data_IF_951186436284
#
_entry.id   IF_951186436284
#
_cell.length_a   1.000
_cell.length_b   1.000
_cell.length_c   1.000
_cell.angle_alpha   90.00
_cell.angle_beta   90.00
_cell.angle_gamma   90.00
#
_symmetry.space_group_name_H-M   'P 1'
#
loop_
_entity.id
_entity.type
_entity.pdbx_description
1 polymer ?
#
# COMPACT_ATOMS: atom_id res chain seq x y z
N UNK A 1 19.36 -16.74 -16.29
CA UNK A 1 18.96 -18.33 -15.72
C UNK A 1 17.81 -18.57 -14.67
N UNK A 2 17.64 -17.34 -14.08
CA UNK A 2 16.13 -17.75 -13.19
C UNK A 2 14.96 -17.79 -13.80
N UNK A 3 14.88 -16.96 -14.82
CA UNK A 3 13.72 -16.79 -15.48
C UNK A 3 13.33 -18.39 -16.35
N UNK A 4 14.28 -19.06 -16.85
CA UNK A 4 13.76 -20.55 -17.24
C UNK A 4 13.81 -21.33 -16.17
N UNK A 5 13.86 -21.48 -14.96
CA UNK A 5 13.92 -22.44 -13.90
C UNK A 5 12.18 -22.28 -13.52
N UNK A 6 11.62 -21.03 -13.46
CA UNK A 6 10.67 -20.83 -12.51
C UNK A 6 9.66 -21.43 -13.96
N UNK A 7 9.72 -21.05 -15.19
CA UNK A 7 9.36 -21.32 -16.09
C UNK A 7 8.82 -22.58 -16.81
N UNK A 8 9.83 -23.44 -16.43
CA UNK A 8 9.89 -25.18 -16.30
C UNK A 8 9.25 -25.66 -15.38
N UNK A 9 8.88 -25.22 -14.28
CA UNK A 9 7.81 -25.66 -12.63
C UNK A 9 6.53 -25.11 -13.34
N UNK A 10 6.32 -24.09 -14.04
CA UNK A 10 4.74 -23.51 -14.54
C UNK A 10 4.50 -24.41 -15.49
N UNK A 11 4.99 -25.53 -16.16
CA UNK A 11 4.68 -26.11 -17.58
C UNK A 11 3.68 -27.25 -17.28
N UNK A 12 3.76 -27.89 -15.93
CA UNK A 12 2.73 -28.76 -15.30
C UNK A 12 1.91 -27.98 -14.71
N UNK A 13 1.18 -27.05 -14.38
CA UNK A 13 0.06 -26.10 -13.85
C UNK A 13 -0.21 -25.37 -15.13
N UNK A 14 -0.18 -24.79 -15.79
CA UNK A 14 -0.45 -23.91 -16.79
C UNK A 14 0.02 -24.42 -18.18
N UNK A 15 -1.26 -24.99 -18.96
CA UNK A 15 -0.95 -25.13 -20.35
C UNK A 15 -0.72 -24.07 -21.24
N UNK A 16 0.25 -23.56 -21.56
CA UNK A 16 0.54 -22.52 -22.70
C UNK A 16 2.31 -23.25 -23.13
N UNK A 17 2.52 -22.61 -24.59
CA UNK A 17 3.39 -22.60 -25.01
C UNK A 17 5.15 -21.82 -24.03
N UNK A 18 6.26 -22.83 -24.55
CA UNK A 18 7.57 -22.66 -23.94
C UNK A 18 7.62 -21.11 -23.85
N UNK A 19 7.93 -20.31 -22.63
CA UNK A 19 8.20 -18.89 -22.65
C UNK A 19 6.94 -18.03 -21.86
N UNK A 20 6.03 -18.34 -22.19
CA UNK A 20 4.59 -18.18 -21.53
C UNK A 20 4.00 -18.45 -20.71
N UNK A 21 4.04 -19.46 -19.93
CA UNK A 21 3.55 -19.72 -18.59
C UNK A 21 3.51 -18.53 -17.33
N UNK A 22 5.02 -17.91 -17.55
CA UNK A 22 4.76 -16.96 -16.70
C UNK A 22 4.03 -15.66 -16.98
N UNK A 23 3.90 -15.20 -18.53
CA UNK A 23 2.59 -14.17 -18.18
C UNK A 23 1.32 -14.76 -17.66
N UNK A 24 0.97 -15.54 -18.50
CA UNK A 24 -0.01 -16.05 -17.83
C UNK A 24 -0.19 -16.44 -16.61
N UNK A 25 0.57 -16.82 -15.38
CA UNK A 25 0.44 -16.99 -14.59
C UNK A 25 0.08 -15.27 -13.85
N UNK A 26 1.10 -14.49 -14.00
CA UNK A 26 0.63 -13.37 -13.67
C UNK A 26 -1.08 -12.78 -14.33
N UNK A 27 -0.86 -12.96 -15.20
CA UNK A 27 -2.60 -12.92 -15.65
C UNK A 27 -3.27 -13.67 -14.73
N UNK A 28 -3.73 -14.64 -14.21
CA UNK A 28 -4.30 -15.70 -13.51
C UNK A 28 -4.28 -14.71 -12.01
N UNK A 29 -3.24 -14.71 -11.48
CA UNK A 29 -3.04 -13.60 -10.05
C UNK A 29 -3.83 -12.27 -10.68
N UNK A 30 -3.76 -11.75 -11.51
CA UNK A 30 -4.34 -10.37 -11.85
C UNK A 30 -5.65 -9.99 -11.84
N UNK A 31 -6.25 -11.38 -12.54
CA UNK A 31 -7.86 -11.52 -12.48
C UNK A 31 -8.32 -11.71 -10.95
N UNK A 32 -7.08 -13.15 -10.75
CA UNK A 32 -8.47 -13.54 -9.51
C UNK A 32 -8.17 -12.53 -8.48
N UNK A 33 -7.16 -11.22 -8.42
CA UNK A 33 -7.06 -10.36 -7.31
C UNK A 33 -8.51 -9.54 -7.76
N UNK A 34 -8.51 -9.32 -8.91
CA UNK A 34 -9.61 -7.89 -8.83
C UNK A 34 -11.09 -8.48 -8.85
N UNK A 35 -10.92 -9.77 -9.52
CA UNK A 35 -12.61 -10.60 -9.41
C UNK A 35 -13.16 -10.86 -7.73
N UNK A 36 -12.04 -11.59 -7.55
CA UNK A 36 -12.24 -11.28 -5.97
C UNK A 36 -12.71 -10.53 -5.02
N UNK A 37 -12.37 -9.04 -5.56
CA UNK A 37 -12.48 -7.88 -4.77
C UNK A 37 -12.12 -7.69 -3.25
N UNK A 38 -10.78 -8.40 -3.21
CA UNK A 38 -10.31 -8.90 -1.75
C UNK A 38 -9.68 -7.90 -1.15
N UNK A 39 -9.19 -6.79 -2.06
CA UNK A 39 -7.83 -5.64 -1.80
C UNK A 39 -9.00 -4.45 -1.42
N UNK A 40 -10.26 -4.41 -2.46
CA UNK A 40 -11.51 -3.55 -2.09
C UNK A 40 -11.95 -3.98 -0.71
N UNK A 41 -11.72 -4.73 -0.48
CA UNK A 41 -12.66 -4.96 1.09
C UNK A 41 -11.10 -4.78 2.43
N UNK A 42 -9.98 -5.17 2.00
CA UNK A 42 -8.87 -4.72 2.70
C UNK A 42 -8.74 -3.22 3.05
N UNK A 43 -8.66 -2.40 1.14
CA UNK A 43 -9.10 -1.24 1.48
C UNK A 43 -9.99 -0.25 2.53
N UNK A 44 -10.83 -0.45 2.87
CA UNK A 44 -12.18 -0.07 3.54
C UNK A 44 -11.56 -0.37 5.14
N UNK A 45 -10.64 -1.30 5.52
CA UNK A 45 -9.76 -1.28 6.49
C UNK A 45 -9.06 -0.36 6.73
N UNK A 46 -8.37 -0.55 5.92
CA UNK A 46 -7.07 0.31 5.75
C UNK A 46 -7.60 2.07 6.01
N UNK A 47 -8.59 2.30 5.51
CA UNK A 47 -9.33 3.73 5.70
C UNK A 47 -9.86 4.05 7.03
N UNK A 48 -9.84 2.89 8.20
CA UNK A 48 -10.11 3.24 9.32
C UNK A 48 -9.18 4.24 10.22
N UNK A 49 -7.73 4.68 9.38
CA UNK A 49 -6.80 5.47 9.54
C UNK A 49 -7.44 6.77 9.20
N UNK A 50 -8.21 7.84 9.99
CA UNK A 50 -8.58 9.31 9.29
C UNK A 50 -7.79 10.26 9.57
N UNK A 51 -6.90 9.99 10.58
CA UNK A 51 -6.01 11.42 11.61
C UNK A 51 -4.87 10.93 10.79
N UNK A 52 -4.39 9.67 10.32
CA UNK A 52 -2.86 9.62 10.37
C UNK A 52 -2.36 9.12 11.82
N UNK A 53 -0.83 8.91 11.59
CA UNK A 53 0.21 8.69 12.76
C UNK A 53 0.04 10.17 13.34
N UNK A 54 0.41 11.40 13.00
CA UNK A 54 0.50 12.87 13.18
C UNK A 54 -0.75 13.12 13.95
N UNK A 55 -1.37 12.56 13.87
CA UNK A 55 -3.18 13.50 14.39
C UNK A 55 -3.43 12.08 15.68
N UNK A 56 -3.27 10.61 15.29
CA UNK A 56 -3.21 9.70 16.54
C UNK A 56 -2.50 9.82 17.83
N UNK A 57 -1.05 10.33 17.34
CA UNK A 57 -0.53 10.57 18.23
C UNK A 57 -0.80 11.37 19.79
N UNK A 58 -1.47 12.51 19.38
CA UNK A 58 -2.18 13.56 19.94
C UNK A 58 -3.49 12.87 21.12
N UNK A 59 -4.36 11.97 20.39
CA UNK A 59 -5.34 11.28 21.03
C UNK A 59 -4.40 9.55 21.94
N UNK A 60 -3.13 9.26 21.75
CA UNK A 60 -2.32 8.71 22.32
C UNK A 60 -2.27 8.73 23.81
N UNK A 61 -1.61 10.43 23.57
CA UNK A 61 -1.17 11.04 25.17
C UNK A 61 -2.57 11.45 25.98
N UNK A 62 -3.36 11.73 25.42
CA UNK A 62 -5.05 11.59 25.83
C UNK A 62 -5.15 10.19 26.84
N UNK A 63 -5.19 9.29 26.15
CA UNK A 63 -5.52 7.74 26.94
C UNK A 63 -4.41 7.24 27.77
N UNK A 64 -3.47 7.38 27.75
CA UNK A 64 -2.49 7.91 28.93
C UNK A 64 -2.40 7.95 29.80
N UNK A 65 -3.24 9.19 29.48
CA UNK A 65 -3.17 10.79 30.79
C UNK A 65 -1.61 11.18 31.09
N UNK A 66 -0.74 11.06 29.82
CA UNK A 66 0.14 12.14 30.17
C UNK A 66 0.70 13.10 28.85
N UNK A 67 1.27 14.14 29.36
CA UNK A 67 1.25 15.63 28.65
C UNK A 67 1.73 14.64 27.31
N UNK A 68 1.03 15.59 26.45
CA UNK A 68 1.17 15.22 24.92
C UNK A 68 2.78 16.27 24.96
N UNK A 69 3.89 15.32 24.54
CA UNK A 69 4.91 15.72 23.75
C UNK A 69 5.15 16.37 22.95
N UNK A 70 4.08 16.04 21.56
CA UNK A 70 4.44 16.48 20.25
C UNK A 70 3.77 17.89 20.21
N UNK A 71 2.94 18.34 21.38
CA UNK A 71 2.50 19.90 21.34
C UNK A 71 3.68 20.98 22.15
N UNK A 72 4.42 19.83 23.35
CA UNK A 72 5.35 21.05 23.57
C UNK A 72 7.09 21.50 22.47
N UNK A 73 6.98 20.88 21.39
CA UNK A 73 8.10 21.27 20.58
C UNK A 73 7.48 22.02 19.53
N UNK A 74 6.87 23.08 20.23
CA UNK A 74 6.20 23.97 18.63
C UNK A 74 5.94 25.51 19.08
N UNK A 75 6.20 25.47 20.58
CA UNK A 75 6.22 27.01 21.32
C UNK A 75 7.16 28.00 20.45
N UNK A 76 7.63 27.97 19.27
CA UNK A 76 8.34 28.84 18.71
C UNK A 76 7.70 29.47 17.56
N UNK A 77 6.64 29.40 16.97
CA UNK A 77 5.93 29.72 15.84
C UNK A 77 4.41 30.62 16.55
N UNK A 78 3.67 30.19 17.77
CA UNK A 78 2.86 31.09 18.46
C UNK A 78 1.25 30.53 17.45
N UNK A 79 1.05 29.13 16.71
CA UNK A 79 0.16 29.05 16.46
C UNK A 79 -0.29 27.30 16.88
N UNK A 80 -1.33 27.30 17.32
CA UNK A 80 -1.90 26.00 17.55
C UNK A 80 -1.99 25.26 16.37
N UNK A 81 -1.34 23.89 16.49
CA UNK A 81 -1.00 22.58 16.17
C UNK A 81 -2.33 22.28 15.52
N UNK A 82 -2.14 21.83 14.19
CA UNK A 82 -3.26 21.51 13.36
C UNK A 82 -4.19 20.42 14.09
N UNK A 83 -4.04 20.04 15.04
CA UNK A 83 -4.38 18.64 15.81
C UNK A 83 -4.55 19.16 17.20
N UNK A 84 -4.36 20.21 17.74
CA UNK A 84 -5.19 20.69 19.40
C UNK A 84 -6.52 20.67 19.72
N UNK A 85 -7.46 20.91 18.69
CA UNK A 85 -8.83 20.57 18.52
C UNK A 85 -8.86 18.93 19.11
N UNK A 86 -8.04 18.44 18.77
CA UNK A 86 -7.94 16.68 19.16
C UNK A 86 -8.11 16.61 21.04
N UNK A 87 -7.21 17.57 21.70
CA UNK A 87 -7.05 17.69 23.14
C UNK A 87 -8.41 17.70 23.93
N UNK A 88 -9.79 17.66 22.97
CA UNK A 88 -11.30 18.38 24.00
C UNK A 88 -11.64 17.25 23.26
N UNK A 89 -11.36 15.86 22.70
CA UNK A 89 -12.00 15.10 22.14
C UNK A 89 -12.32 14.51 23.29
N UNK A 90 -13.70 13.87 23.65
CA UNK A 90 -14.14 12.94 24.54
C UNK A 90 -13.45 11.65 24.53
N UNK A 91 -12.95 10.61 25.97
CA UNK A 91 -12.20 9.92 26.26
C UNK A 91 -12.73 8.64 25.41
N UNK A 92 -13.74 8.27 25.17
CA UNK A 92 -14.34 7.10 24.85
C UNK A 92 -14.23 7.00 22.65
N UNK A 93 -14.57 8.65 22.48
CA UNK A 93 -14.46 8.59 21.27
C UNK A 93 -12.38 9.21 20.77
N UNK A 94 -12.20 9.14 21.46
CA UNK A 94 -10.43 8.60 21.25
C UNK A 94 -9.61 7.98 20.98
N UNK A 95 -10.52 6.95 22.37
CA UNK A 95 -10.13 5.56 22.46
C UNK A 95 -10.33 4.73 20.79
N UNK A 96 -12.03 4.90 20.60
CA UNK A 96 -12.47 4.69 19.35
C UNK A 96 -11.10 4.81 17.82
N UNK A 97 -10.94 6.43 18.21
CA UNK A 97 -10.16 6.72 16.76
C UNK A 97 -8.54 5.84 17.02
N UNK A 98 -8.11 5.44 18.36
CA UNK A 98 -6.41 4.82 18.07
C UNK A 98 -7.32 3.28 17.95
N UNK A 99 -7.96 2.82 18.61
CA UNK A 99 -8.27 1.64 18.26
C UNK A 99 -8.52 1.04 16.87
N UNK A 100 -9.57 2.19 16.05
CA UNK A 100 -9.44 1.83 14.45
C UNK A 100 -8.16 1.90 13.91
N UNK A 101 -7.14 3.18 13.93
CA UNK A 101 -6.03 3.13 13.71
C UNK A 101 -4.86 1.91 13.67
N UNK A 102 -5.21 1.56 15.33
CA UNK A 102 -4.22 -0.09 15.18
C UNK A 102 -4.74 -0.75 14.28
N UNK A 103 -6.21 -1.12 13.85
CA UNK A 103 -6.75 -2.54 12.98
C UNK A 103 -6.41 -1.99 11.71
N UNK A 104 -6.43 -0.13 11.61
CA UNK A 104 -5.91 -0.22 9.81
C UNK A 104 -4.33 -0.41 9.67
N UNK A 105 -3.86 0.07 10.92
CA UNK A 105 -2.05 -0.84 11.02
C UNK A 105 -1.67 -2.12 11.07
N UNK A 106 -2.68 -2.68 11.25
CA UNK A 106 -2.94 -4.30 11.07
C UNK A 106 -3.26 -4.45 9.33
N UNK A 107 -4.33 -3.93 9.32
CA UNK A 107 -4.29 -4.48 7.94
C UNK A 107 -3.34 -3.83 6.75
N UNK A 108 -2.39 -2.54 6.98
CA UNK A 108 -1.69 -2.03 5.93
C UNK A 108 -0.48 -3.32 6.44
N UNK A 109 -0.26 -3.81 7.60
CA UNK A 109 0.97 -4.90 7.40
C UNK A 109 1.01 -6.22 7.29
N UNK A 110 -0.53 -6.40 6.47
CA UNK A 110 -0.68 -7.68 6.49
C UNK A 110 -0.21 -8.46 5.38
N UNK A 111 -0.87 -10.35 4.73
CA UNK A 111 -0.26 -10.70 3.83
C UNK A 111 -1.47 -11.46 3.18
N UNK A 112 -1.62 -11.26 1.88
CA UNK A 112 -2.42 -12.10 1.03
C UNK A 112 -2.30 -13.08 0.53
N UNK A 113 -2.31 -14.48 0.67
CA UNK A 113 -1.94 -15.88 0.24
C UNK A 113 -3.09 -15.89 -0.86
N UNK A 114 -2.55 -16.61 -2.18
CA UNK A 114 -3.67 -16.69 -2.94
C UNK A 114 -3.46 -18.38 -3.23
N UNK A 115 -4.10 -19.59 -3.26
CA UNK A 115 -3.80 -20.70 -3.56
C UNK A 115 -4.58 -21.14 -4.49
N UNK A 116 -4.02 -21.48 -5.82
CA UNK A 116 -4.14 -21.79 -6.99
C UNK A 116 -4.59 -23.68 -7.43
N UNK A 117 -5.31 -24.08 -7.66
CA UNK A 117 -6.01 -25.50 -8.46
C UNK A 117 -6.02 -25.64 -9.60
N UNK A 118 -5.38 -25.94 -11.05
CA UNK A 118 -6.01 -26.42 -12.12
C UNK A 118 -7.40 -27.41 -11.59
N UNK A 119 -8.68 -26.70 -12.50
CA UNK A 119 -9.61 -28.11 -12.52
C UNK A 119 -9.50 -29.03 -14.00
N UNK A 120 -9.68 -30.13 -13.91
CA UNK A 120 -10.07 -31.24 -15.28
C UNK A 120 -11.54 -31.33 -14.91
N UNK A 121 -11.79 -30.99 -16.92
CA UNK A 121 -13.10 -30.83 -17.51
C UNK A 121 -14.40 -32.24 -17.00
N UNK A 122 -13.60 -32.84 -16.22
CA UNK A 122 -14.52 -34.30 -15.30
C UNK A 122 -15.28 -33.81 -14.14
N UNK A 123 -14.63 -32.59 -13.46
CA UNK A 123 -14.79 -32.42 -12.18
C UNK A 123 -16.38 -31.38 -11.66
N UNK A 124 -17.12 -32.23 -11.16
CA UNK A 124 -18.66 -31.38 -10.74
C UNK A 124 -17.98 -30.45 -10.11
N UNK A 125 -18.84 -29.23 -10.01
CA UNK A 125 -18.90 -28.41 -9.22
C UNK A 125 -18.03 -27.73 -7.94
N UNK A 126 -16.89 -27.16 -7.99
CA UNK A 126 -16.28 -26.93 -6.87
C UNK A 126 -17.01 -26.46 -5.82
N UNK A 127 -16.95 -26.74 -4.49
CA UNK A 127 -17.03 -25.69 -3.53
C UNK A 127 -16.52 -24.15 -3.24
N UNK A 128 -15.18 -24.41 -4.61
CA UNK A 128 -14.50 -23.23 -4.41
C UNK A 128 -14.54 -21.86 -5.38
N UNK A 129 -14.20 -21.09 -5.09
CA UNK A 129 -14.63 -19.87 -6.37
C UNK A 129 -13.20 -19.78 -7.01
N UNK A 130 -13.68 -19.62 -8.80
CA UNK A 130 -13.02 -20.28 -9.76
C UNK A 130 -12.60 -19.27 -10.56
N UNK A 131 -11.43 -19.22 -11.36
CA UNK A 131 -11.34 -18.08 -12.66
C UNK A 131 -11.38 -18.64 -13.60
N UNK A 132 -11.44 -18.13 -14.96
CA UNK A 132 -11.07 -18.94 -16.43
C UNK A 132 -10.00 -17.92 -16.83
N UNK A 133 -9.05 -18.39 -17.30
CA UNK A 133 -7.95 -17.80 -18.13
C UNK A 133 -7.95 -17.97 -19.11
N UNK A 134 -8.53 -16.74 -19.76
CA UNK A 134 -8.87 -16.64 -21.27
C UNK A 134 -7.44 -17.31 -22.00
N UNK A 135 -6.50 -16.93 -22.02
CA UNK A 135 -4.98 -16.86 -22.68
C UNK A 135 -4.75 -18.90 -22.95
N UNK A 136 -5.00 -19.52 -21.96
CA UNK A 136 -4.66 -20.77 -22.15
C UNK A 136 -6.06 -21.97 -22.11
N UNK A 137 -7.29 -21.07 -21.88
CA UNK A 137 -8.37 -21.76 -22.17
C UNK A 137 -8.64 -22.44 -20.27
N UNK A 138 -8.03 -22.28 -19.66
CA UNK A 138 -7.84 -23.14 -18.40
C UNK A 138 -9.00 -22.39 -17.28
N UNK A 139 -9.46 -23.44 -16.25
CA UNK A 139 -10.48 -22.74 -15.23
C UNK A 139 -9.22 -23.32 -13.83
N UNK A 140 -8.86 -22.67 -13.05
CA UNK A 140 -8.74 -22.97 -11.88
C UNK A 140 -9.42 -22.70 -10.68
N UNK A 141 -9.67 -23.40 -9.62
CA UNK A 141 -10.08 -23.09 -8.31
C UNK A 141 -9.09 -22.41 -7.53
N UNK A 142 -9.72 -21.07 -6.72
CA UNK A 142 -8.55 -20.51 -5.57
C UNK A 142 -9.29 -20.05 -4.51
N UNK A 143 -8.35 -19.80 -3.62
CA UNK A 143 -8.63 -19.82 -2.36
C UNK A 143 -7.31 -18.34 -1.84
N UNK A 144 -8.44 -17.57 -1.74
CA UNK A 144 -7.84 -16.40 -1.17
C UNK A 144 -7.98 -16.02 0.49
N UNK A 145 -6.86 -16.20 0.81
CA UNK A 145 -6.91 -16.00 2.45
C UNK A 145 -5.71 -14.63 2.92
N UNK A 146 -5.88 -13.76 4.05
CA UNK A 146 -5.17 -12.74 4.54
C UNK A 146 -5.12 -13.55 5.99
N UNK A 147 -3.44 -13.13 5.96
CA UNK A 147 -2.33 -13.75 7.09
C UNK A 147 -1.99 -12.92 7.73
N UNK A 148 -1.05 -12.97 9.17
CA UNK A 148 -0.34 -12.24 9.77
C UNK A 148 -0.98 -10.64 10.23
N UNK A 149 -2.40 -11.27 10.91
CA UNK A 149 -3.49 -10.39 11.18
C UNK A 149 -3.48 -9.90 12.71
N UNK A 150 -2.09 -10.01 13.56
CA UNK A 150 -1.67 -9.85 14.36
C UNK A 150 -1.79 -8.21 15.22
N UNK A 151 -2.34 -8.12 16.49
CA UNK A 151 -2.78 -7.40 17.19
C UNK A 151 -1.90 -5.98 17.16
N UNK A 152 -1.79 -4.93 16.91
CA UNK A 152 -0.86 -3.99 17.22
C UNK A 152 -0.98 -3.46 18.43
N UNK A 153 0.77 -3.65 19.17
CA UNK A 153 0.29 -3.20 21.01
C UNK A 153 0.26 -1.66 20.85
N UNK A 154 -0.79 -0.91 21.24
CA UNK A 154 -1.20 0.58 22.07
C UNK A 154 1.01 1.19 21.82
N UNK A 155 1.48 0.56 22.92
CA UNK A 155 2.66 1.50 22.57
C UNK A 155 3.76 1.78 21.70
N UNK A 156 2.98 0.93 20.50
CA UNK A 156 4.07 1.13 19.17
C UNK A 156 3.61 2.90 18.51
N UNK A 157 2.27 3.04 19.20
CA UNK A 157 1.98 4.30 18.33
C UNK A 157 3.11 5.47 18.67
N UNK A 158 3.51 5.49 19.73
CA UNK A 158 5.12 6.20 19.94
C UNK A 158 6.29 6.02 18.69
N UNK A 159 6.55 4.55 18.91
CA UNK A 159 7.45 4.38 17.56
C UNK A 159 6.73 4.56 15.78
N UNK A 160 6.16 4.58 15.45
CA UNK A 160 5.33 4.96 14.09
C UNK A 160 5.29 6.51 13.63
N UNK A 161 5.50 7.06 15.27
CA UNK A 161 5.23 8.58 14.82
C UNK A 161 6.69 9.05 14.64
N UNK A 162 7.62 8.35 15.14
CA UNK A 162 9.23 8.54 15.36
C UNK A 162 9.65 8.12 13.73
N UNK A 163 9.20 7.02 13.66
CA UNK A 163 9.53 6.47 12.09
C UNK A 163 8.72 7.11 10.82
N UNK A 164 7.56 7.45 11.42
CA UNK A 164 6.55 8.19 9.76
C UNK A 164 7.39 9.83 10.13
N UNK A 165 8.28 10.56 11.25
CA UNK A 165 9.12 11.99 11.15
C UNK A 165 10.23 11.19 10.48
N UNK A 166 11.17 9.99 10.77
CA UNK A 166 12.60 9.63 9.88
C UNK A 166 12.18 9.72 8.18
N UNK A 167 10.64 8.68 7.77
CA UNK A 167 10.45 8.72 6.29
C UNK A 167 10.26 10.00 6.55
N UNK A 168 9.60 11.03 6.20
CA UNK A 168 9.44 12.38 5.64
C UNK A 168 10.92 13.16 5.88
N UNK A 169 11.00 13.49 7.07
CA UNK A 169 12.64 13.97 6.84
C UNK A 169 13.63 13.43 5.95
N UNK A 170 13.41 12.21 5.72
CA UNK A 170 14.58 11.55 4.90
C UNK A 170 14.08 11.80 3.10
N UNK A 171 12.87 11.85 2.99
CA UNK A 171 12.23 12.04 1.93
C UNK A 171 12.50 13.60 1.41
N UNK A 172 12.59 14.80 2.68
CA UNK A 172 12.24 16.14 2.00
C UNK A 172 14.01 16.44 1.80
N UNK A 173 15.07 15.58 2.34
CA UNK A 173 15.99 15.94 2.07
C UNK A 173 16.50 15.26 0.66
N UNK A 174 16.40 14.23 0.24
CA UNK A 174 16.32 14.09 -1.15
C UNK A 174 15.78 14.81 -2.12
N UNK A 175 14.61 15.47 -2.19
CA UNK A 175 13.81 16.53 -2.90
C UNK A 175 14.81 17.58 -2.77
N UNK A 176 15.69 18.25 -1.93
CA UNK A 176 16.63 19.52 -1.84
C UNK A 176 17.27 19.17 -2.31
N UNK A 177 18.10 17.74 -2.38
CA UNK A 177 19.40 17.53 -3.03
C UNK A 177 19.15 17.44 -4.60
N UNK A 178 17.75 17.31 -5.28
CA UNK A 178 17.27 16.80 -6.55
C UNK A 178 17.06 18.56 -7.65
N UNK A 179 16.45 18.94 -6.56
CA UNK A 179 16.47 20.55 -6.89
C UNK A 179 17.92 21.41 -6.93
N UNK A 180 18.66 21.27 -6.15
CA UNK A 180 20.12 22.00 -5.93
C UNK A 180 21.38 21.47 -7.13
N UNK A 181 20.92 19.68 -7.69
CA UNK A 181 21.40 19.42 -8.49
C UNK A 181 20.99 19.74 -9.71
N UNK A 182 19.48 19.93 -10.22
CA UNK A 182 18.74 20.48 -11.50
C UNK A 182 19.18 21.89 -11.60
N UNK A 183 20.06 22.88 -11.05
CA UNK A 183 19.82 24.19 -11.39
C UNK A 183 21.42 24.55 -11.60
N UNK A 184 22.27 23.04 -11.80
CA UNK A 184 23.52 23.30 -12.50
C UNK A 184 23.85 22.75 -13.86
N UNK A 185 22.64 22.67 -14.58
CA UNK A 185 22.48 22.17 -15.82
C UNK A 185 21.55 22.98 -16.65
N UNK A 186 21.17 24.01 -16.44
CA UNK A 186 20.31 25.21 -16.91
C UNK A 186 20.58 26.21 -17.57
N UNK A 187 21.80 26.51 -18.54
CA UNK A 187 21.91 27.37 -19.67
C UNK A 187 22.81 26.92 -20.76
N UNK A 188 21.84 25.80 -21.40
CA UNK A 188 21.92 26.05 -23.19
C UNK A 188 21.26 25.67 -23.87
N UNK A 189 20.39 25.75 -25.17
CA UNK A 189 19.61 25.02 -26.06
C UNK A 189 18.23 25.13 -25.99
N UNK A 190 18.26 26.89 -26.09
CA UNK A 190 16.35 27.32 -26.73
C UNK A 190 17.08 28.26 -27.70
N UNK A 191 17.54 28.14 -29.06
CA UNK A 191 17.60 29.20 -30.14
C UNK A 191 18.35 28.44 -31.31
N UNK A 192 17.45 26.90 -32.00
CA UNK A 192 17.95 27.14 -33.07
C UNK A 192 16.74 25.60 -33.62
N UNK A 193 15.44 26.06 -33.73
CA UNK A 193 14.61 25.57 -34.71
C UNK A 193 13.35 26.41 -35.07
N UNK A 194 13.24 27.18 -35.10
CA UNK A 194 12.10 27.70 -36.24
C UNK A 194 12.31 28.28 -37.74
N UNK A 195 13.15 27.31 -38.33
CA UNK A 195 12.80 27.56 -40.02
C UNK A 195 11.13 27.45 -40.50
N UNK A 196 11.08 28.12 -41.38
CA UNK A 196 10.18 28.11 -42.01
C UNK A 196 8.87 27.17 -42.57
N UNK A 197 8.40 28.05 -42.47
CA UNK A 197 6.53 27.77 -42.90
C UNK A 197 6.51 28.70 -43.98
N UNK A 198 6.35 28.59 -45.24
CA UNK A 198 6.15 29.30 -46.38
C UNK A 198 4.11 29.34 -46.60
N UNK A 199 3.39 30.38 -46.45
CA UNK A 199 2.35 30.72 -46.71
C UNK A 199 2.71 31.03 -48.57
N UNK A 200 2.31 30.55 -49.52
CA UNK A 200 1.44 30.94 -50.53
C UNK A 200 1.33 29.88 -51.45
#
# INVERSE_FOLDING_TARGET
>A
MIGNAFEDILKGIIQADDGQCTENLLQLVAETVYCSGVLGRLLEVQKLDVFDIEGVIHLYYNIISEPCLVCRDLDEAGRPHRYSSLHSVPFDKSLKIVKDFLIAATAKDCSLMISFRPRDDRDLESSCSSVYLHSTKQIFDYKANFIDLDLKPLKKIVKYYELDKEILNCYSQVLDTVDEAGNDFGVEVYESANGEIHQD
#
